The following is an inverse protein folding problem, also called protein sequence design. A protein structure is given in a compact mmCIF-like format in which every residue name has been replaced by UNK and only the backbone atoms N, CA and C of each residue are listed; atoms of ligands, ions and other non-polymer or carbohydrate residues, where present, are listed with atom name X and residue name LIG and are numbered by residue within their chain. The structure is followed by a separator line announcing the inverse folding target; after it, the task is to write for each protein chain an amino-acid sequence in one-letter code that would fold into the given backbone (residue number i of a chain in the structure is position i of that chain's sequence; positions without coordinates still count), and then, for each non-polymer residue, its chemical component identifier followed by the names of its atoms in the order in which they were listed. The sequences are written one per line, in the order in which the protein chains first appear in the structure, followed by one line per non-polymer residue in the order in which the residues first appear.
data_IF_631229249686
#
_entry.id   IF_631229249686
#
_cell.length_a   1.000
_cell.length_b   1.000
_cell.length_c   1.000
_cell.angle_alpha   90.00
_cell.angle_beta   90.00
_cell.angle_gamma   90.00
#
_symmetry.space_group_name_H-M   'P 1'
#
loop_
_entity.id
_entity.type
_entity.pdbx_description
1 polymer ?
#
# COMPACT_ATOMS: atom_id res chain seq x y z
N UNK A 1 20.57 18.85 6.19
CA UNK A 1 20.28 18.33 5.23
C UNK A 1 20.01 19.70 4.01
N UNK A 2 19.60 20.73 4.11
CA UNK A 2 19.32 21.85 3.81
C UNK A 2 20.66 22.52 4.03
N UNK A 3 21.57 22.47 4.54
CA UNK A 3 23.26 23.50 4.50
C UNK A 3 23.75 22.70 3.86
N UNK A 4 23.41 21.05 3.85
CA UNK A 4 24.62 20.23 3.00
C UNK A 4 24.22 20.37 1.27
N UNK A 5 22.71 20.31 1.38
CA UNK A 5 22.17 20.96 0.17
C UNK A 5 22.60 22.15 -0.52
N UNK A 6 22.72 23.62 0.08
CA UNK A 6 23.18 24.70 0.01
C UNK A 6 24.52 24.51 -0.55
N UNK A 7 25.77 24.01 0.65
CA UNK A 7 27.12 23.73 -0.47
C UNK A 7 26.73 22.92 -1.19
N UNK A 8 26.33 22.21 -1.67
CA UNK A 8 26.66 21.16 -2.66
C UNK A 8 25.79 22.26 -4.06
N UNK A 9 25.12 23.18 -3.98
CA UNK A 9 24.79 23.75 -4.94
C UNK A 9 26.03 24.97 -5.65
N UNK A 10 27.02 24.87 -5.19
CA UNK A 10 28.19 25.69 -5.45
C UNK A 10 28.95 24.61 -5.80
N UNK A 11 29.27 23.44 -5.67
CA UNK A 11 29.94 22.39 -6.37
C UNK A 11 29.73 22.35 -7.63
N UNK A 12 28.33 21.81 -7.65
CA UNK A 12 27.56 21.12 -8.69
C UNK A 12 26.79 22.53 -9.68
N UNK A 13 26.80 21.98 -10.94
CA UNK A 13 26.30 22.61 -11.80
C UNK A 13 24.37 22.62 -11.60
N UNK A 14 23.63 23.94 -11.84
CA UNK A 14 22.09 23.41 -11.72
C UNK A 14 21.72 22.25 -12.38
N UNK A 15 21.97 21.88 -13.40
CA UNK A 15 21.50 20.93 -13.66
C UNK A 15 21.50 19.19 -13.35
N UNK A 16 22.88 19.44 -12.06
CA UNK A 16 22.92 18.49 -11.37
C UNK A 16 22.16 18.62 -10.10
N UNK A 17 22.56 19.32 -9.49
CA UNK A 17 21.46 19.70 -7.75
C UNK A 17 20.93 21.41 -8.36
N UNK A 18 20.08 21.22 -8.00
CA UNK A 18 19.07 22.76 -8.64
C UNK A 18 19.76 23.11 -7.04
N UNK A 19 19.10 24.78 -7.40
CA UNK A 19 19.38 26.22 -6.62
C UNK A 19 17.93 25.60 -5.73
N UNK A 20 17.62 25.89 -4.49
CA UNK A 20 16.51 25.71 -3.55
C UNK A 20 15.34 26.81 -3.90
N UNK A 21 16.18 28.16 -4.55
CA UNK A 21 15.11 29.12 -4.84
C UNK A 21 14.44 28.46 -6.13
N UNK A 22 15.02 27.70 -6.98
CA UNK A 22 14.64 27.19 -7.96
C UNK A 22 13.11 26.08 -8.26
N UNK A 23 13.94 25.30 -6.89
CA UNK A 23 12.56 24.19 -6.52
C UNK A 23 11.55 24.56 -6.24
N UNK A 24 11.60 25.76 -5.33
CA UNK A 24 10.42 26.25 -4.71
C UNK A 24 9.91 27.38 -5.62
N UNK A 25 10.12 27.70 -6.46
CA UNK A 25 9.60 28.41 -7.34
C UNK A 25 8.44 27.92 -8.56
N UNK A 26 9.43 26.28 -8.77
CA UNK A 26 9.03 25.37 -9.66
C UNK A 26 7.35 24.82 -8.97
N UNK A 27 8.08 24.22 -7.46
CA UNK A 27 7.02 23.66 -7.05
C UNK A 27 5.55 24.77 -6.55
N UNK A 28 5.59 26.35 -6.56
CA UNK A 28 4.53 27.28 -6.17
C UNK A 28 4.01 27.54 -7.36
N UNK A 29 4.24 27.54 -8.93
CA UNK A 29 3.93 27.04 -10.39
C UNK A 29 2.82 26.25 -9.90
N UNK A 30 3.65 24.40 -9.70
CA UNK A 30 2.69 23.38 -9.22
C UNK A 30 1.62 23.75 -8.57
N UNK A 31 1.89 24.09 -7.65
CA UNK A 31 0.70 24.41 -6.48
C UNK A 31 -0.09 25.10 -7.26
N UNK A 32 -0.50 26.17 -8.17
CA UNK A 32 -1.01 27.00 -8.32
C UNK A 32 -1.69 26.52 -9.74
N UNK A 33 -1.24 26.34 -10.14
CA UNK A 33 -2.34 25.20 -11.49
C UNK A 33 -2.73 23.74 -11.16
N UNK A 34 -4.18 24.13 -12.40
CA UNK A 34 -4.92 22.92 -12.12
C UNK A 34 -3.75 21.51 -12.16
N UNK A 35 -2.93 21.56 -12.98
CA UNK A 35 -2.29 20.44 -13.40
C UNK A 35 -1.86 19.29 -12.08
N UNK A 36 -1.77 19.79 -10.91
CA UNK A 36 -1.71 19.40 -9.52
C UNK A 36 -2.46 18.23 -9.48
N UNK A 37 -3.58 18.68 -9.18
CA UNK A 37 -4.51 18.01 -8.88
C UNK A 37 -4.98 16.83 -9.67
N UNK A 38 -4.89 17.22 -10.98
CA UNK A 38 -5.52 15.82 -12.11
C UNK A 38 -4.12 14.92 -11.92
N UNK A 39 -3.03 15.33 -11.99
CA UNK A 39 -2.01 13.91 -12.03
C UNK A 39 -1.72 13.71 -10.38
N UNK A 40 -2.00 13.86 -9.23
CA UNK A 40 -2.33 13.39 -8.01
C UNK A 40 -3.41 12.51 -8.27
N UNK A 41 -4.52 12.83 -8.30
CA UNK A 41 -5.64 12.14 -8.95
C UNK A 41 -5.58 10.59 -9.61
N UNK A 42 -4.97 10.99 -10.57
CA UNK A 42 -4.59 9.26 -11.47
C UNK A 42 -3.60 8.72 -10.55
N UNK A 43 -2.57 9.32 -10.08
CA UNK A 43 -1.75 8.32 -9.23
C UNK A 43 -2.89 7.86 -8.39
N UNK A 44 -3.35 8.21 -7.79
CA UNK A 44 -4.12 7.40 -6.25
C UNK A 44 -5.30 6.99 -6.82
N UNK A 45 -5.94 6.76 -7.86
CA UNK A 45 -7.16 6.04 -8.64
C UNK A 45 -6.16 4.82 -9.14
N UNK A 46 -5.18 4.58 -9.63
CA UNK A 46 -3.79 3.50 -9.80
C UNK A 46 -3.79 2.74 -9.28
N UNK A 47 -3.63 3.60 -7.84
CA UNK A 47 -2.65 3.00 -6.34
C UNK A 47 -4.07 2.17 -6.07
N UNK A 48 -5.74 2.60 -6.13
CA UNK A 48 -7.10 2.58 -5.24
C UNK A 48 -6.88 1.23 -5.97
N UNK A 49 -6.83 1.29 -7.04
CA UNK A 49 -7.29 0.28 -7.90
C UNK A 49 -6.29 -1.29 -7.78
N UNK A 50 -5.08 -0.60 -8.08
CA UNK A 50 -4.12 -1.64 -7.69
C UNK A 50 -4.12 -2.38 -6.84
N UNK A 51 -4.08 -1.35 -5.10
CA UNK A 51 -4.29 -2.12 -3.60
C UNK A 51 -5.66 -3.36 -3.99
N UNK A 52 -6.89 -2.47 -4.20
CA UNK A 52 -8.28 -3.46 -4.56
C UNK A 52 -8.33 -4.74 -5.03
N UNK A 53 -7.41 -5.07 -6.43
CA UNK A 53 -7.67 -5.89 -7.09
C UNK A 53 -6.34 -6.87 -6.56
N UNK A 54 -5.37 -6.78 -5.76
CA UNK A 54 -4.44 -7.41 -5.26
C UNK A 54 -5.29 -7.93 -3.23
N UNK A 55 -6.00 -6.76 -3.00
CA UNK A 55 -6.20 -6.82 -1.95
C UNK A 55 -7.38 -8.46 -2.15
N UNK A 56 -8.06 -8.01 -3.20
CA UNK A 56 -9.40 -8.90 -3.65
C UNK A 56 -9.25 -10.43 -3.72
N UNK A 57 -8.18 -10.61 -4.65
CA UNK A 57 -7.09 -11.87 -4.85
C UNK A 57 -6.45 -12.22 -3.39
N UNK A 58 -6.62 -11.88 -2.84
CA UNK A 58 -5.47 -12.38 -1.55
C UNK A 58 -7.17 -13.01 -0.74
N UNK A 59 -7.80 -11.89 -0.45
CA UNK A 59 -8.87 -12.58 0.38
C UNK A 59 -9.42 -13.46 -0.47
N UNK A 60 -9.86 -13.74 -1.37
CA UNK A 60 -9.94 -15.19 -2.24
C UNK A 60 -9.33 -16.42 -1.73
N UNK A 61 -8.26 -16.16 -2.18
CA UNK A 61 -7.02 -16.64 -2.13
C UNK A 61 -7.03 -17.37 -0.50
N UNK A 62 -7.02 -16.69 0.23
CA UNK A 62 -6.92 -16.86 1.97
C UNK A 62 -8.12 -17.88 2.16
N UNK A 63 -9.07 -17.61 1.96
CA UNK A 63 -10.47 -18.26 2.22
C UNK A 63 -10.43 -19.77 1.01
N UNK A 64 -10.12 -19.83 0.14
CA UNK A 64 -9.63 -21.28 -0.20
C UNK A 64 -8.58 -22.00 0.12
N UNK A 65 -7.45 -21.33 0.37
CA UNK A 65 -6.13 -22.10 1.08
C UNK A 65 -6.54 -22.63 2.62
N UNK A 66 -7.15 -21.58 3.24
CA UNK A 66 -7.87 -21.85 4.68
C UNK A 66 -8.87 -23.00 4.30
N UNK A 67 -9.62 -22.89 4.13
CA UNK A 67 -10.50 -24.30 3.70
C UNK A 67 -10.24 -25.47 3.46
N UNK A 68 -8.85 -25.38 2.52
CA UNK A 68 -8.31 -26.76 1.30
C UNK A 68 -7.32 -27.07 1.84
N UNK A 69 -6.50 -27.63 2.99
CA UNK A 69 -5.07 -28.18 3.26
C UNK A 69 -4.26 -28.29 2.45
N UNK A 70 -4.87 -29.00 0.86
CA UNK A 70 -4.05 -29.37 -0.06
C UNK A 70 -3.62 -28.30 -0.80
N UNK A 71 -4.91 -27.51 -1.28
CA UNK A 71 -4.58 -26.16 -2.19
C UNK A 71 -3.59 -25.03 -1.64
N UNK A 72 -3.64 -25.34 -0.10
CA UNK A 72 -2.37 -24.68 0.75
C UNK A 72 -1.09 -25.06 0.45
N UNK A 73 -0.82 -26.23 0.63
CA UNK A 73 0.46 -26.83 0.75
C UNK A 73 1.16 -27.00 -0.68
N UNK A 74 -0.03 -26.88 -1.61
CA UNK A 74 0.80 -26.53 -3.07
C UNK A 74 0.86 -25.37 -3.36
N UNK A 75 0.00 -24.54 -3.41
CA UNK A 75 -0.40 -23.09 -3.39
C UNK A 75 0.76 -21.64 -2.64
N UNK A 76 1.42 -22.02 -1.12
CA UNK A 76 1.77 -21.47 -0.62
C UNK A 76 2.97 -20.65 -1.01
N UNK A 77 3.43 -21.80 -1.25
CA UNK A 77 5.32 -21.95 -2.05
C UNK A 77 5.36 -21.15 -3.00
N UNK A 78 4.43 -20.71 -4.11
CA UNK A 78 4.39 -20.29 -4.98
C UNK A 78 3.54 -18.91 -5.08
N UNK A 79 2.77 -18.24 -3.80
CA UNK A 79 2.75 -17.17 -3.41
C UNK A 79 3.86 -16.84 -3.21
N UNK A 80 4.80 -17.57 -2.13
CA UNK A 80 6.31 -17.17 -1.74
C UNK A 80 6.80 -16.98 -3.02
N UNK A 81 6.88 -17.70 -3.90
CA UNK A 81 7.57 -17.53 -4.98
C UNK A 81 7.43 -16.04 -5.86
N UNK A 82 6.50 -15.42 -5.50
CA UNK A 82 6.13 -14.36 -6.15
C UNK A 82 6.38 -12.80 -5.62
N UNK A 83 6.74 -13.09 -4.06
CA UNK A 83 7.30 -12.42 -3.68
C UNK A 83 8.80 -12.17 -3.47
N UNK A 84 9.67 -13.33 -3.91
CA UNK A 84 10.94 -12.98 -4.31
C UNK A 84 11.04 -12.38 -5.78
N UNK A 85 10.53 -12.29 -7.04
CA UNK A 85 10.56 -11.65 -8.30
C UNK A 85 10.65 -10.63 -7.84
N UNK A 86 11.71 -9.11 -8.31
CA UNK A 86 11.59 -8.42 -8.02
C UNK A 86 10.66 -7.49 -8.96
N UNK A 87 10.12 -6.59 -8.46
CA UNK A 87 8.77 -5.91 -9.03
C UNK A 87 8.66 -4.96 -10.10
N UNK A 88 10.23 -4.58 -10.59
CA UNK A 88 10.63 -4.10 -12.23
C UNK A 88 10.27 -5.47 -12.73
N UNK A 89 10.82 -7.16 -12.93
CA UNK A 89 10.38 -7.97 -13.80
C UNK A 89 9.24 -7.96 -13.89
N UNK A 90 8.37 -7.59 -13.35
CA UNK A 90 7.08 -8.13 -13.23
C UNK A 90 6.28 -6.52 -14.32
N UNK A 91 7.14 -5.23 -13.80
CA UNK A 91 6.67 -4.35 -14.74
C UNK A 91 6.89 -4.24 -15.99
N UNK A 92 8.09 -5.26 -16.60
CA UNK A 92 8.79 -5.45 -17.71
C UNK A 92 7.75 -6.56 -19.04
N UNK A 93 6.85 -7.27 -17.95
CA UNK A 93 6.20 -7.91 -18.25
C UNK A 93 4.63 -7.58 -18.70
N UNK A 94 4.29 -6.82 -17.40
CA UNK A 94 3.02 -5.94 -17.72
C UNK A 94 3.26 -4.65 -18.78
N UNK A 95 4.31 -4.33 -19.13
CA UNK A 95 4.45 -3.36 -20.16
C UNK A 95 4.34 -4.34 -21.82
N UNK A 96 4.71 -5.59 -21.48
CA UNK A 96 4.82 -6.39 -23.09
C UNK A 96 2.96 -6.98 -22.73
N UNK A 97 2.56 -7.17 -22.17
CA UNK A 97 1.20 -7.35 -22.02
C UNK A 97 -0.19 -6.72 -22.23
N UNK A 98 -0.03 -5.51 -21.36
CA UNK A 98 -0.57 -4.41 -21.42
C UNK A 98 -0.60 -3.29 -22.23
N UNK A 99 0.78 -3.17 -22.93
CA UNK A 99 1.39 -1.71 -23.78
C UNK A 99 1.91 -0.58 -22.54
N UNK A 100 2.20 0.36 -22.91
CA UNK A 100 2.62 1.61 -22.38
C UNK A 100 1.44 2.35 -22.04
N UNK A 101 1.03 2.65 -20.70
CA UNK A 101 0.23 3.41 -20.33
C UNK A 101 -0.39 3.33 -18.58
N UNK A 102 -1.07 3.61 -18.18
CA UNK A 102 -1.34 3.27 -16.51
C UNK A 102 -1.85 2.46 -16.30
N UNK A 103 -2.30 0.91 -16.95
CA UNK A 103 -2.77 -0.10 -17.16
C UNK A 103 -1.23 -0.87 -16.12
N UNK A 104 0.19 -0.95 -16.46
CA UNK A 104 1.07 -1.52 -16.12
C UNK A 104 1.47 -1.46 -14.53
N UNK A 105 1.12 0.02 -14.58
CA UNK A 105 1.60 0.30 -13.08
C UNK A 105 0.04 0.24 -12.19
N UNK A 106 -1.03 -0.61 -12.24
CA UNK A 106 -1.89 -1.16 -11.84
C UNK A 106 -1.92 -2.22 -11.56
N UNK A 107 -1.07 -3.07 -12.55
CA UNK A 107 -0.84 -4.28 -12.68
C UNK A 107 0.42 -5.42 -11.66
N UNK A 108 1.23 -3.89 -11.37
CA UNK A 108 2.29 -4.52 -11.03
C UNK A 108 2.38 -4.19 -8.82
N UNK A 109 1.80 -3.50 -8.78
CA UNK A 109 1.07 -2.81 -7.56
C UNK A 109 -0.07 -4.42 -7.03
N UNK A 110 -1.27 -4.47 -8.10
CA UNK A 110 -1.61 -5.83 -7.61
C UNK A 110 -0.92 -6.70 -7.64
N UNK A 111 0.21 -7.23 -8.57
CA UNK A 111 0.60 -8.51 -7.98
C UNK A 111 1.63 -8.40 -6.62
N UNK A 112 2.30 -7.55 -6.37
CA UNK A 112 3.00 -7.11 -5.33
C UNK A 112 1.99 -7.02 -4.17
N UNK A 113 0.59 -7.03 -4.09
CA UNK A 113 0.13 -6.65 -2.95
C UNK A 113 -0.63 -8.16 -2.65
N UNK A 114 -0.65 -8.76 -3.55
CA UNK A 114 -1.53 -10.31 -3.50
C UNK A 114 -0.64 -10.86 -2.19
N UNK A 115 0.31 -10.95 -2.82
CA UNK A 115 1.20 -12.20 -1.65
C UNK A 115 1.40 -11.84 -0.55
N UNK A 116 1.43 -10.56 -0.74
CA UNK A 116 2.10 -9.88 1.19
C UNK A 116 0.92 -10.17 2.02
N UNK A 117 -0.36 -9.57 1.30
CA UNK A 117 -1.76 -9.94 2.33
C UNK A 117 -2.05 -11.08 2.16
N UNK A 118 -1.61 -12.08 1.67
CA UNK A 118 -2.30 -13.46 1.47
C UNK A 118 -1.28 -14.40 2.33
N UNK A 119 0.03 -13.96 2.60
CA UNK A 119 0.92 -14.65 3.63
C UNK A 119 0.83 -13.68 4.79
N UNK A 120 0.52 -13.10 5.21
CA UNK A 120 -0.18 -11.90 6.32
C UNK A 120 -1.39 -12.86 6.88
N UNK A 121 -2.21 -12.81 6.37
CA UNK A 121 -3.82 -13.60 6.48
C UNK A 121 -3.73 -15.19 7.09
N UNK A 122 -2.82 -16.14 5.91
CA UNK A 122 -2.43 -17.22 6.30
C UNK A 122 -1.90 -17.56 7.31
N UNK A 123 -0.82 -16.88 7.34
CA UNK A 123 0.27 -16.85 8.83
C UNK A 123 -0.78 -16.37 10.31
N UNK A 124 -1.49 -15.42 10.23
CA UNK A 124 -2.65 -15.42 10.94
C UNK A 124 -3.57 -16.53 11.73
N UNK A 125 -4.27 -16.79 10.31
CA UNK A 125 -4.86 -18.31 10.26
C UNK A 125 -4.06 -19.62 11.16
N UNK A 126 -3.04 -19.60 10.67
CA UNK A 126 -2.24 -21.32 10.54
C UNK A 126 -1.47 -20.89 12.50
N UNK A 127 -1.10 -19.82 12.70
CA UNK A 127 -0.92 -19.53 14.38
C UNK A 127 -2.28 -19.02 15.24
N UNK A 128 -3.47 -19.03 14.99
CA UNK A 128 -4.36 -18.59 15.78
C UNK A 128 -3.89 -19.66 17.29
N UNK A 129 -3.89 -18.64 18.39
CA UNK A 129 -3.75 -18.78 19.91
C UNK A 129 -4.37 -20.04 20.40
N UNK A 130 -4.29 -21.44 20.50
CA UNK A 130 -4.88 -22.40 21.44
C UNK A 130 -6.08 -21.86 22.36
N UNK A 131 -5.13 -20.59 23.25
CA UNK A 131 -5.78 -20.03 24.53
C UNK A 131 -6.85 -19.50 23.69
N UNK A 132 -7.35 -18.38 23.02
CA UNK A 132 -8.29 -17.87 22.53
C UNK A 132 -9.19 -19.27 22.15
N UNK A 133 -9.04 -20.17 21.50
CA UNK A 133 -10.08 -21.15 21.37
C UNK A 133 -10.56 -21.86 22.45
N UNK A 134 -9.64 -21.98 23.45
CA UNK A 134 -9.86 -22.73 25.05
C UNK A 134 -11.12 -21.60 25.55
N UNK A 135 -10.85 -20.32 25.84
CA UNK A 135 -11.77 -19.26 25.69
C UNK A 135 -13.12 -19.52 25.12
N UNK A 136 -13.15 -19.83 24.05
CA UNK A 136 -14.58 -19.83 23.11
C UNK A 136 -14.92 -21.36 23.70
N UNK A 137 -14.33 -21.96 23.63
CA UNK A 137 -14.96 -23.61 24.47
C UNK A 137 -15.44 -23.57 25.76
N UNK A 138 -15.07 -23.08 26.84
CA UNK A 138 -15.23 -22.41 28.31
C UNK A 138 -16.54 -21.38 28.25
N UNK A 139 -16.99 -20.59 27.18
CA UNK A 139 -17.61 -19.73 27.06
C UNK A 139 -19.02 -20.50 26.65
N UNK A 140 -19.16 -22.02 25.93
CA UNK A 140 -19.61 -22.46 24.97
C UNK A 140 -20.12 -21.63 23.79
N UNK A 141 -19.42 -21.24 23.21
CA UNK A 141 -19.52 -20.08 22.03
C UNK A 141 -19.98 -20.94 21.12
N UNK A 142 -21.08 -20.40 20.05
CA UNK A 142 -21.28 -21.34 18.76
C UNK A 142 -20.05 -20.89 17.76
N UNK A 143 -20.09 -21.78 16.80
CA UNK A 143 -19.14 -21.49 15.63
C UNK A 143 -19.08 -19.89 14.85
N UNK A 144 -20.34 -19.74 15.00
CA UNK A 144 -20.65 -18.00 14.53
C UNK A 144 -20.44 -17.02 15.59
N UNK A 145 -19.96 -17.72 16.78
CA UNK A 145 -19.75 -16.15 17.77
C UNK A 145 -18.32 -16.32 17.83
N UNK A 146 -17.77 -17.45 17.98
CA UNK A 146 -16.06 -17.79 17.89
C UNK A 146 -15.55 -16.98 16.74
N UNK A 147 -16.08 -16.96 15.48
CA UNK A 147 -15.64 -16.82 14.54
C UNK A 147 -16.01 -15.04 14.61
N UNK A 148 -17.55 -14.45 15.23
CA UNK A 148 -17.35 -12.95 15.12
C UNK A 148 -16.88 -12.59 16.14
N UNK A 149 -16.54 -13.16 17.46
CA UNK A 149 -16.08 -12.27 18.16
C UNK A 149 -14.39 -12.62 18.40
N UNK A 150 -13.66 -13.63 18.31
CA UNK A 150 -12.19 -14.60 17.92
C UNK A 150 -11.59 -13.90 16.69
N UNK A 151 -12.02 -14.80 16.09
CA UNK A 151 -11.40 -15.20 14.77
C UNK A 151 -11.23 -13.75 14.02
N UNK A 152 -12.01 -12.79 14.05
CA UNK A 152 -12.37 -12.19 13.28
C UNK A 152 -11.82 -10.82 13.42
N UNK A 153 -11.73 -10.22 14.65
CA UNK A 153 -11.30 -9.16 15.13
C UNK A 153 -9.60 -9.21 15.06
N UNK A 154 -8.96 -10.84 15.18
CA UNK A 154 -7.48 -10.69 14.89
C UNK A 154 -7.11 -10.87 13.68
N UNK A 155 -8.12 -11.19 12.47
CA UNK A 155 -7.75 -11.26 11.13
C UNK A 155 -8.07 -9.78 10.85
N UNK A 156 -8.73 -9.55 11.29
CA UNK A 156 -9.24 -7.25 10.83
C UNK A 156 -7.77 -6.70 11.23
N UNK A 157 -7.44 -7.02 12.41
CA UNK A 157 -5.60 -6.55 12.84
C UNK A 157 -5.02 -6.82 11.93
N UNK A 158 -4.51 -8.09 11.94
CA UNK A 158 -3.47 -8.79 11.04
C UNK A 158 -3.89 -7.46 9.12
N UNK A 159 -4.99 -7.96 8.88
CA UNK A 159 -5.49 -7.18 7.69
C UNK A 159 -4.74 -5.94 7.38
N UNK A 160 -5.36 -4.82 8.13
CA UNK A 160 -4.93 -3.82 9.19
C UNK A 160 -3.74 -3.31 8.81
N UNK A 161 -2.67 -4.41 9.40
CA UNK A 161 -1.47 -4.13 9.86
C UNK A 161 -0.40 -4.29 8.29
N UNK A 162 -1.13 -5.51 7.34
CA UNK A 162 -0.69 -5.68 6.22
C UNK A 162 -0.96 -4.84 5.18
N UNK A 163 -2.23 -4.14 5.33
CA UNK A 163 -2.63 -2.88 4.36
C UNK A 163 -1.89 -1.78 4.47
N UNK A 164 -1.35 -1.12 5.50
CA UNK A 164 -0.32 -0.25 6.10
C UNK A 164 1.13 -0.44 5.37
N UNK A 165 1.64 -1.75 5.08
CA UNK A 165 3.01 -1.98 4.69
C UNK A 165 2.55 -2.33 2.75
N UNK A 166 1.42 -2.91 2.71
CA UNK A 166 1.37 -2.71 1.54
C UNK A 166 0.91 -1.33 0.76
N UNK A 167 0.23 -0.33 1.69
CA UNK A 167 -0.14 0.90 1.06
C UNK A 167 1.33 1.80 0.97
N UNK A 168 2.50 2.03 2.01
CA UNK A 168 3.35 2.60 2.20
C UNK A 168 4.39 1.79 0.97
N UNK A 169 4.15 0.51 0.58
CA UNK A 169 5.64 0.28 -0.28
C UNK A 169 4.28 0.55 -2.04
N UNK A 170 3.21 0.35 -1.78
CA UNK A 170 2.46 0.24 -3.20
C UNK A 170 2.63 1.65 -3.53
N UNK A 171 2.45 2.97 -3.26
CA UNK A 171 2.83 4.59 -3.80
C UNK A 171 4.46 4.75 -4.34
N UNK A 172 5.66 3.79 -3.47
CA UNK A 172 6.68 3.79 -4.14
C UNK A 172 6.70 3.13 -5.56
N UNK A 173 6.02 1.87 -5.80
CA UNK A 173 5.66 1.08 -6.60
C UNK A 173 5.06 1.73 -7.89
N UNK A 174 3.66 1.92 -7.47
CA UNK A 174 2.98 2.90 -8.47
C UNK A 174 3.52 4.25 -9.24
N UNK A 175 4.77 5.13 -8.44
CA UNK A 175 5.26 6.55 -8.90
C UNK A 175 6.83 5.43 -10.00
N UNK A 176 7.37 4.33 -9.83
CA UNK A 176 8.45 4.22 -10.21
C UNK A 176 7.85 3.53 -11.24
N UNK A 177 6.50 2.65 -11.42
CA UNK A 177 5.99 2.25 -12.64
C UNK A 177 5.43 3.13 -13.82
N UNK A 178 4.82 4.33 -13.15
CA UNK A 178 4.59 5.69 -13.97
C UNK A 178 5.63 6.52 -14.49
N UNK A 179 6.91 6.36 -13.77
CA UNK A 179 7.78 7.10 -13.84
C UNK A 179 8.69 6.19 -15.38
N UNK A 180 8.12 5.07 -15.83
CA UNK A 180 8.43 3.80 -16.92
C UNK A 180 7.62 3.68 -17.77
N UNK A 181 6.08 4.04 -17.82
CA UNK A 181 5.32 3.60 -18.85
C UNK A 181 4.28 5.00 -19.06
N UNK A 182 4.39 5.79 -18.42
CA UNK A 182 3.62 6.59 -18.58
C UNK A 182 4.04 8.09 -18.41
N UNK A 183 3.45 9.60 -19.61
CA UNK A 183 3.79 10.78 -18.88
C UNK A 183 2.42 11.19 -18.16
N UNK A 184 1.49 10.22 -17.55
CA UNK A 184 0.32 10.93 -16.77
C UNK A 184 0.28 10.03 -15.15
N UNK A 185 0.26 11.42 -14.51
CA UNK A 185 0.50 10.77 -12.99
C UNK A 185 1.85 11.53 -12.24
N UNK A 186 1.83 11.69 -10.86
CA UNK A 186 3.04 11.87 -10.20
C UNK A 186 4.63 11.45 -10.81
N UNK A 187 4.44 10.10 -11.35
CA UNK A 187 5.88 9.45 -11.56
C UNK A 187 5.59 10.13 -13.26
N UNK A 188 4.59 10.27 -14.21
CA UNK A 188 4.87 10.72 -15.13
C UNK A 188 5.16 11.71 -15.32
N UNK A 189 5.10 12.40 -14.68
CA UNK A 189 5.44 13.90 -14.19
C UNK A 189 7.25 14.28 -14.41
N UNK A 190 7.26 13.42 -13.06
CA UNK A 190 8.97 13.09 -13.01
C UNK A 190 9.47 12.96 -14.09
N UNK A 191 9.30 11.62 -14.79
CA UNK A 191 9.43 11.36 -16.08
C UNK A 191 9.95 12.30 -17.15
N UNK A 192 8.93 13.44 -17.29
CA UNK A 192 8.81 14.56 -18.28
C UNK A 192 9.45 15.41 -18.07
N UNK A 193 9.66 15.99 -16.47
CA UNK A 193 10.82 16.44 -16.44
C UNK A 193 12.38 16.31 -16.47
N UNK A 194 12.37 14.59 -16.13
CA UNK A 194 14.01 13.72 -16.66
C UNK A 194 14.17 14.33 -17.92
N UNK A 195 13.21 14.02 -18.96
CA UNK A 195 13.44 14.00 -20.14
C UNK A 195 13.49 15.21 -20.74
N UNK A 196 12.87 16.55 -19.94
CA UNK A 196 13.35 17.85 -19.98
C UNK A 196 14.50 18.43 -19.47
N UNK A 197 15.03 17.85 -18.86
CA UNK A 197 16.74 18.16 -18.49
C UNK A 197 15.88 18.79 -16.86
N UNK A 198 14.80 18.89 -16.32
CA UNK A 198 14.26 20.25 -15.47
C UNK A 198 14.55 19.12 -14.20
N UNK A 199 15.96 19.28 -13.66
CA UNK A 199 16.06 18.84 -12.51
C UNK A 199 15.34 19.28 -11.26
N UNK A 200 14.90 20.64 -10.76
CA UNK A 200 13.83 21.40 -10.21
C UNK A 200 12.80 20.79 -10.14
N UNK A 201 12.02 20.16 -11.16
CA UNK A 201 11.12 19.78 -11.31
C UNK A 201 10.97 18.12 -10.77
N UNK A 202 11.96 17.22 -10.95
CA UNK A 202 11.81 16.03 -10.30
C UNK A 202 12.09 16.24 -8.57
N UNK A 203 12.84 16.99 -8.14
CA UNK A 203 12.78 17.23 -6.93
C UNK A 203 11.44 18.13 -6.51
N UNK A 204 10.77 18.78 -7.08
CA UNK A 204 9.06 19.31 -6.88
C UNK A 204 8.59 17.99 -7.13
N UNK A 205 8.40 17.21 -7.68
CA UNK A 205 7.32 16.36 -7.54
C UNK A 205 7.57 15.35 -6.70
N UNK A 206 8.66 15.24 -5.90
CA UNK A 206 9.55 14.32 -4.88
C UNK A 206 8.83 15.29 -3.84
N UNK A 207 9.15 16.20 -3.87
CA UNK A 207 8.44 16.72 -2.64
C UNK A 207 6.83 16.86 -2.61
N UNK A 208 6.04 17.03 -3.56
CA UNK A 208 4.85 16.68 -3.41
C UNK A 208 4.35 15.07 -3.04
N UNK A 209 5.28 14.14 -3.50
CA UNK A 209 4.62 12.98 -3.08
C UNK A 209 5.29 12.43 -1.37
N UNK A 210 6.13 12.96 -1.09
CA UNK A 210 6.60 13.35 0.43
C UNK A 210 5.15 13.57 1.27
N UNK A 211 4.64 14.83 0.76
CA UNK A 211 3.76 15.03 1.57
C UNK A 211 2.06 14.53 1.23
N UNK A 212 2.12 13.76 -0.08
CA UNK A 212 1.00 12.95 -0.42
C UNK A 212 0.94 11.55 1.22
N UNK A 213 2.58 10.84 1.05
CA UNK A 213 2.57 10.12 1.95
C UNK A 213 2.59 10.01 3.06
N UNK A 214 2.81 11.04 4.06
CA UNK A 214 2.89 11.74 5.32
C UNK A 214 1.14 11.87 5.37
N UNK A 215 0.38 12.47 4.62
CA UNK A 215 -0.92 13.32 4.48
C UNK A 215 -1.45 12.29 4.69
N UNK A 216 -1.75 10.83 3.42
CA UNK A 216 -2.71 9.89 3.47
C UNK A 216 -1.86 8.65 4.65
N UNK A 217 -0.83 8.27 4.88
CA UNK A 217 -0.08 7.72 5.41
C UNK A 217 -0.16 7.91 7.59
N UNK A 218 -0.19 9.14 7.70
CA UNK A 218 -0.67 9.63 8.88
C UNK A 218 -1.97 9.88 9.08
N UNK A 219 -3.00 10.34 8.17
CA UNK A 219 -3.97 9.69 8.39
C UNK A 219 -4.87 8.59 8.88
N UNK A 220 -4.33 7.44 8.43
CA UNK A 220 -4.22 5.95 8.28
C UNK A 220 -3.71 5.43 9.59
N UNK A 221 -2.50 5.58 9.62
CA UNK A 221 -2.15 5.62 11.19
C UNK A 221 -2.93 6.38 12.07
N UNK A 222 -3.50 7.31 11.94
CA UNK A 222 -3.79 7.92 13.17
C UNK A 222 -5.56 7.32 13.28
N UNK A 223 -6.30 7.14 12.80
CA UNK A 223 -7.47 5.90 12.42
C UNK A 223 -7.00 4.34 13.06
N UNK A 224 -6.04 3.94 12.70
CA UNK A 224 -5.36 2.53 13.71
C UNK A 224 -5.23 3.14 15.12
N UNK A 225 -4.61 4.07 15.52
CA UNK A 225 -4.27 4.18 16.72
C UNK A 225 -5.13 4.82 17.63
N UNK A 226 -6.41 5.72 16.80
CA UNK A 226 -7.83 5.83 17.88
C UNK A 226 -9.01 4.62 18.04
N UNK A 227 -8.43 3.56 17.20
CA UNK A 227 -8.67 2.36 17.61
C UNK A 227 -10.58 2.27 17.60
N UNK A 228 -11.12 3.08 16.67
CA UNK A 228 -12.38 3.61 16.29
C UNK A 228 -13.06 1.92 16.58
N UNK A 229 -12.58 0.77 15.73
CA UNK A 229 -13.24 -0.39 15.13
C UNK A 229 -13.01 -1.11 16.42
N UNK A 230 -11.75 -1.24 17.38
CA UNK A 230 -11.81 -2.16 18.28
C UNK A 230 -12.68 -1.51 19.56
N UNK A 231 -13.10 -0.18 19.78
CA UNK A 231 -13.38 -0.01 20.94
C UNK A 231 -14.86 -0.41 20.76
N UNK A 232 -15.42 -0.37 19.11
CA UNK A 232 -16.79 -0.51 19.29
C UNK A 232 -17.15 -2.12 19.21
N UNK A 233 -15.93 -2.96 18.86
CA UNK A 233 -16.47 -4.52 19.30
C UNK A 233 -16.00 -4.85 20.49
N UNK A 234 -15.03 -4.13 21.54
CA UNK A 234 -15.03 -4.36 22.52
C UNK A 234 -16.29 -4.43 23.76
N UNK A 235 -16.77 -3.03 23.19
CA UNK A 235 -17.95 -2.67 23.75
C UNK A 235 -18.96 -3.70 23.92
N UNK A 236 -19.46 -3.81 22.48
CA UNK A 236 -20.18 -5.37 22.44
C UNK A 236 -20.39 -6.47 23.39
N UNK A 237 -19.14 -6.73 23.46
CA UNK A 237 -18.59 -8.16 23.73
C UNK A 237 -18.96 -8.19 25.06
N UNK A 238 -18.57 -6.74 26.00
CA UNK A 238 -18.80 -6.16 27.30
C UNK A 238 -20.27 -6.60 27.48
N UNK A 239 -21.11 -6.38 26.63
CA UNK A 239 -22.98 -6.25 26.84
C UNK A 239 -23.20 -6.92 26.80
N UNK A 240 -22.96 -8.03 26.03
CA UNK A 240 -23.54 -9.24 25.80
C UNK A 240 -22.73 -10.58 27.12
N UNK A 241 -21.53 -10.46 27.75
CA UNK A 241 -21.41 -11.01 28.70
C UNK A 241 -21.68 -10.14 29.63
N UNK A 242 -22.52 -9.28 30.08
CA UNK A 242 -23.02 -8.95 31.36
C UNK A 242 -24.57 -9.12 31.19
N UNK A 243 -25.23 -9.17 30.10
CA UNK A 243 -26.69 -9.55 30.14
C UNK A 243 -26.95 -11.23 30.09
N UNK A 244 -25.90 -11.96 29.89
CA UNK A 244 -25.73 -13.75 30.41
C UNK A 244 -25.40 -14.16 31.56
N UNK A 245 -25.52 -13.44 32.62
CA UNK A 245 -25.40 -13.44 34.05
C UNK A 245 -26.84 -13.14 34.59
#
# INVERSE_FOLDING_TARGET
IILLWKFLTFIYPPVIIPKIDSVIKFLLNILSSSLLIKEIIKTLIRMCLGLFFGILASIVCTIIFSKYKLLNEIFYPIVQFLQVIPPITWLVLAIIWLGLGGKPAIMILAISTFPIMTISLMNEIKNFNKNFLQVAQLFQLSSSEEWRYIKFPILYQTFETAFLVCFSTGIKLIVMAELLTTNSGIGGQISTARINIETEGIFAWSIILIFIYYGIGGTLLWIKRTGCIRKLWFHKLSEKVLITK
#
